data_IF_185190967227
#
_entry.id   IF_185190967227
#
_cell.length_a   1.000
_cell.length_b   1.000
_cell.length_c   1.000
_cell.angle_alpha   90.00
_cell.angle_beta   90.00
_cell.angle_gamma   90.00
#
_symmetry.space_group_name_H-M   'P 1'
#
loop_
_entity.id
_entity.type
_entity.pdbx_description
1 polymer ?
#
# COMPACT_ATOMS: atom_id res chain seq x y z
N UNK A 1 7.87 -4.50 -2.26
CA UNK A 1 7.26 -3.27 -1.28
C UNK A 1 7.47 -4.12 0.30
N UNK A 2 7.19 -5.10 0.86
CA UNK A 2 7.38 -5.45 1.61
C UNK A 2 8.98 -6.04 2.05
N UNK A 3 9.94 -6.45 1.80
CA UNK A 3 11.12 -6.60 1.11
C UNK A 3 12.10 -5.21 2.10
N UNK A 4 11.44 -4.10 1.27
CA UNK A 4 12.01 -2.77 1.56
C UNK A 4 11.54 -2.34 3.22
N UNK A 5 10.58 -2.88 3.47
CA UNK A 5 10.29 -2.47 4.84
C UNK A 5 10.67 -3.29 6.07
N UNK A 6 10.81 -4.68 5.91
CA UNK A 6 11.47 -5.19 6.56
C UNK A 6 12.97 -5.06 6.86
N UNK A 7 13.43 -5.04 5.54
CA UNK A 7 14.86 -4.39 5.44
C UNK A 7 15.27 -3.22 6.55
N UNK A 8 14.24 -2.00 5.75
CA UNK A 8 14.57 -0.84 6.74
C UNK A 8 14.37 -1.32 8.22
N UNK A 9 13.49 -2.30 8.87
CA UNK A 9 13.56 -2.64 10.21
C UNK A 9 15.00 -3.17 10.88
N UNK A 10 15.07 -4.33 9.63
CA UNK A 10 16.60 -5.03 10.00
C UNK A 10 17.67 -3.92 10.33
N UNK A 11 17.53 -3.13 9.43
CA UNK A 11 18.84 -1.81 9.99
C UNK A 11 17.99 -1.05 10.63
N UNK A 12 17.36 -0.57 11.21
CA UNK A 12 16.69 0.26 12.47
C UNK A 12 17.37 -0.64 13.84
N UNK A 13 17.53 -1.89 13.92
CA UNK A 13 17.83 -2.71 14.94
C UNK A 13 19.46 -3.38 14.76
N UNK A 14 19.88 -2.87 13.83
CA UNK A 14 21.27 -3.32 14.26
C UNK A 14 21.88 -3.27 15.50
N UNK A 15 21.92 -2.33 15.50
CA UNK A 15 22.77 -1.87 16.85
C UNK A 15 22.35 -2.36 18.13
N UNK A 16 21.37 -2.78 18.42
CA UNK A 16 20.63 -3.75 19.40
C UNK A 16 20.84 -5.42 19.60
N UNK A 17 21.61 -5.84 18.42
CA UNK A 17 21.91 -7.16 19.18
C UNK A 17 20.89 -8.14 19.72
N UNK A 18 21.09 -9.05 20.27
CA UNK A 18 19.87 -9.99 20.99
C UNK A 18 18.66 -8.83 21.54
N UNK A 19 18.92 -8.06 21.53
CA UNK A 19 17.38 -7.23 21.95
C UNK A 19 16.68 -6.88 20.91
N UNK A 20 17.39 -6.97 19.62
CA UNK A 20 16.40 -6.84 18.20
C UNK A 20 15.26 -7.38 18.14
N UNK A 21 14.79 -6.52 18.24
CA UNK A 21 12.84 -7.59 17.63
C UNK A 21 11.99 -6.50 16.52
N UNK A 22 11.86 -7.86 15.44
CA UNK A 22 10.68 -6.94 14.57
C UNK A 22 9.56 -8.05 14.59
N UNK A 23 8.66 -7.52 14.35
CA UNK A 23 7.36 -8.16 14.33
C UNK A 23 6.85 -7.92 13.01
N UNK A 24 5.93 -8.91 12.07
CA UNK A 24 5.16 -9.15 11.44
C UNK A 24 3.62 -9.29 11.69
N UNK A 25 2.69 -8.15 11.05
CA UNK A 25 1.36 -8.67 11.74
C UNK A 25 0.16 -8.47 10.15
N UNK A 26 -0.64 -9.63 10.40
CA UNK A 26 -1.30 -9.23 9.01
C UNK A 26 -3.07 -8.88 9.70
N UNK A 27 -4.08 -8.15 9.13
CA UNK A 27 -5.12 -8.41 9.86
C UNK A 27 -6.30 -8.22 9.17
N UNK A 28 -7.49 -8.66 8.90
CA UNK A 28 -8.56 -8.15 8.34
C UNK A 28 -9.09 -7.61 9.27
N UNK A 29 -9.67 -6.38 8.65
CA UNK A 29 -10.43 -4.96 9.23
C UNK A 29 -11.72 -4.79 8.46
N UNK A 30 -12.88 -5.95 8.87
CA UNK A 30 -13.88 -5.29 7.66
C UNK A 30 -14.97 -3.61 8.26
N UNK A 31 -15.02 -2.88 7.13
CA UNK A 31 -15.88 -1.68 7.60
C UNK A 31 -14.63 -0.45 7.75
N UNK A 32 -13.19 -0.70 7.93
CA UNK A 32 -12.10 0.02 7.57
C UNK A 32 -12.22 1.43 6.12
N UNK A 33 -12.74 2.48 6.29
CA UNK A 33 -13.33 3.29 5.24
C UNK A 33 -12.22 4.54 5.15
N UNK A 34 -11.47 4.73 4.11
CA UNK A 34 -10.36 5.63 4.31
C UNK A 34 -10.28 6.62 3.08
N UNK A 35 -10.32 7.98 3.29
CA UNK A 35 -9.86 8.58 1.96
C UNK A 35 -8.38 8.25 1.52
N UNK A 36 -8.07 7.94 -0.24
CA UNK A 36 -7.26 7.72 -0.69
C UNK A 36 -7.32 8.80 -1.81
N UNK A 37 -5.95 9.34 -1.96
CA UNK A 37 -5.21 10.77 -2.83
C UNK A 37 -5.98 10.33 -4.27
N UNK A 38 -6.51 10.64 -4.31
CA UNK A 38 -6.59 10.63 -6.22
C UNK A 38 -8.61 9.95 -5.96
N UNK A 39 -9.07 9.65 -5.06
CA UNK A 39 -10.41 9.44 -4.92
C UNK A 39 -11.35 9.98 -4.21
N UNK A 40 -12.52 10.22 -5.55
CA UNK A 40 -13.77 11.32 -5.00
C UNK A 40 -13.98 11.21 -3.76
N UNK A 41 -14.25 9.41 -3.24
CA UNK A 41 -14.76 8.67 -1.97
C UNK A 41 -14.29 8.06 -1.16
N UNK A 42 -14.95 7.45 -0.23
CA UNK A 42 -13.71 6.37 0.95
C UNK A 42 -14.21 5.33 0.04
N UNK A 43 -12.18 4.97 0.07
CA UNK A 43 -12.43 3.28 -0.53
C UNK A 43 -12.37 2.42 1.07
N UNK A 44 -12.92 1.32 0.95
CA UNK A 44 -12.74 0.17 1.88
C UNK A 44 -11.45 -0.31 1.65
N UNK A 45 -10.68 -0.22 2.62
CA UNK A 45 -9.59 -1.32 3.13
C UNK A 45 -8.84 -1.94 4.15
N UNK A 46 -9.86 -3.36 4.32
CA UNK A 46 -9.92 -4.03 4.93
C UNK A 46 -8.63 -5.34 5.17
N UNK A 47 -7.93 -5.01 4.44
CA UNK A 47 -6.12 -5.85 4.79
C UNK A 47 -5.48 -4.92 5.41
N UNK A 48 -5.06 -5.30 6.13
CA UNK A 48 -3.49 -4.56 7.27
C UNK A 48 -2.93 -5.67 7.01
N UNK A 49 -1.23 -4.85 7.07
CA UNK A 49 -0.16 -5.10 7.26
C UNK A 49 0.89 -4.66 7.56
N UNK A 50 1.51 -4.76 8.79
CA UNK A 50 2.24 -4.30 9.53
C UNK A 50 3.60 -4.86 9.70
N UNK A 51 4.74 -3.53 9.35
CA UNK A 51 6.14 -4.48 10.15
C UNK A 51 6.01 -3.14 11.40
N UNK A 52 6.51 -3.88 12.69
CA UNK A 52 7.00 -3.30 13.65
C UNK A 52 8.58 -3.50 14.03
N UNK A 53 8.92 -2.50 14.79
CA UNK A 53 10.39 -2.85 15.33
C UNK A 53 10.34 -1.81 16.41
N UNK A 54 11.59 -2.75 17.35
CA UNK A 54 11.99 -1.50 18.27
C UNK A 54 13.26 -0.76 18.38
N UNK A 55 13.74 -0.14 17.22
CA UNK A 55 15.19 0.59 16.55
C UNK A 55 14.92 1.48 17.19
N UNK A 56 15.58 2.51 16.65
CA UNK A 56 15.86 4.22 17.38
C UNK A 56 14.76 4.51 17.02
N UNK A 57 13.90 4.49 15.54
CA UNK A 57 12.65 5.17 15.45
C UNK A 57 13.06 6.20 14.27
N UNK A 58 12.22 6.90 14.09
CA UNK A 58 12.13 7.85 12.81
C UNK A 58 12.25 9.59 13.50
N UNK A 59 13.36 10.13 13.08
CA UNK A 59 13.14 11.41 13.31
C UNK A 59 12.01 12.41 13.10
N UNK A 60 11.37 12.74 14.14
CA UNK A 60 10.09 14.28 14.37
C UNK A 60 10.29 14.78 13.20
N UNK A 61 11.16 15.02 12.65
CA UNK A 61 11.15 16.52 11.04
C UNK A 61 10.62 15.61 10.33
N UNK A 62 11.41 14.49 10.07
CA UNK A 62 11.09 13.41 8.73
C UNK A 62 9.97 13.00 8.68
N UNK A 63 9.35 12.45 9.61
CA UNK A 63 7.76 11.89 9.38
C UNK A 63 6.85 12.68 8.41
N UNK A 64 6.51 13.75 8.45
CA UNK A 64 5.62 14.08 7.49
C UNK A 64 5.92 14.36 6.09
N UNK A 65 7.85 13.92 5.44
CA UNK A 65 8.38 13.51 4.34
C UNK A 65 8.54 12.01 4.61
N UNK A 66 8.43 10.96 4.93
CA UNK A 66 9.46 10.13 4.92
C UNK A 66 8.92 9.56 3.23
N UNK A 67 8.06 9.49 2.96
CA UNK A 67 7.64 8.79 2.06
C UNK A 67 7.93 9.44 0.41
N UNK A 68 8.77 10.61 0.43
CA UNK A 68 8.82 11.77 -0.40
C UNK A 68 10.19 10.96 -0.51
N UNK A 69 10.39 10.91 -2.52
CA UNK A 69 12.04 11.01 -3.12
C UNK A 69 13.16 11.47 -2.43
N UNK A 70 14.43 10.92 -1.95
CA UNK A 70 15.50 11.09 -1.32
C UNK A 70 15.45 12.08 0.13
N UNK A 71 14.18 11.39 0.71
CA UNK A 71 14.54 11.46 1.90
C UNK A 71 15.16 10.43 2.75
N UNK A 72 16.18 10.31 3.60
CA UNK A 72 17.23 9.09 4.10
C UNK A 72 17.28 9.81 5.34
N UNK A 73 17.77 9.04 6.47
CA UNK A 73 19.14 9.32 7.60
C UNK A 73 20.05 8.66 6.80
N UNK A 74 20.07 7.60 6.10
CA UNK A 74 21.32 6.90 6.14
C UNK A 74 21.91 7.34 4.83
N UNK A 75 23.85 7.12 5.79
CA UNK A 75 24.94 7.76 4.20
C UNK A 75 24.55 7.17 3.55
N UNK A 76 24.44 5.90 3.29
CA UNK A 76 24.49 5.43 1.76
C UNK A 76 23.04 5.05 1.19
N UNK A 77 21.97 5.42 1.66
CA UNK A 77 20.79 5.50 1.20
C UNK A 77 20.28 6.19 0.41
N UNK A 78 20.06 5.91 -0.73
CA UNK A 78 19.40 6.59 -2.13
C UNK A 78 17.86 7.37 -1.10
N UNK A 79 17.51 7.29 -0.35
CA UNK A 79 15.86 7.51 0.38
C UNK A 79 14.69 6.96 -0.90
N UNK A 80 15.10 6.19 -1.86
CA UNK A 80 14.00 5.82 -2.72
C UNK A 80 12.96 4.66 -2.46
N UNK A 81 14.06 4.10 -1.36
CA UNK A 81 13.04 2.81 -0.92
C UNK A 81 11.62 2.94 -0.30
N UNK A 82 11.61 3.81 0.90
CA UNK A 82 10.25 4.17 1.09
C UNK A 82 9.43 4.77 0.09
N UNK A 83 9.75 5.93 -1.04
CA UNK A 83 8.97 6.46 -1.91
C UNK A 83 8.69 5.23 -3.03
N UNK A 84 9.36 4.14 -2.82
CA UNK A 84 8.58 3.55 -4.22
C UNK A 84 7.81 2.56 -3.31
N UNK A 85 8.02 2.20 -2.26
CA UNK A 85 6.84 1.23 -1.43
C UNK A 85 5.19 2.16 -1.89
N UNK A 86 5.42 3.58 -1.40
CA UNK A 86 4.46 4.33 -1.00
C UNK A 86 3.69 4.15 -2.33
N UNK A 87 4.30 4.21 -3.46
CA UNK A 87 4.12 3.96 -5.33
C UNK A 87 3.40 2.72 -5.28
N UNK A 88 4.18 1.77 -4.66
CA UNK A 88 3.61 0.70 -5.18
C UNK A 88 2.00 0.34 -4.29
N UNK A 89 1.94 0.51 -3.01
CA UNK A 89 0.62 0.75 -2.31
C UNK A 89 -0.21 1.33 -3.40
N UNK A 90 -0.04 2.57 -3.53
CA UNK A 90 -1.06 3.72 -4.37
C UNK A 90 -1.27 2.96 -5.55
N UNK A 91 -0.53 2.49 -6.27
CA UNK A 91 -0.93 1.69 -7.31
C UNK A 91 -1.93 0.85 -7.20
N UNK A 92 -1.78 -0.12 -6.29
CA UNK A 92 -2.54 -0.74 -5.51
C UNK A 92 -3.93 -0.72 -4.94
N UNK A 93 -4.26 0.75 -5.00
CA UNK A 93 -5.31 1.63 -4.48
C UNK A 93 -5.55 1.24 -3.20
N UNK A 94 -4.45 1.44 -1.80
CA UNK A 94 -3.69 1.52 -0.62
C UNK A 94 -3.24 2.41 -0.49
N UNK A 95 -3.46 2.78 0.93
CA UNK A 95 -2.13 3.41 1.69
C UNK A 95 -1.37 3.18 2.36
N UNK A 96 -0.46 3.80 2.96
CA UNK A 96 0.57 3.52 3.85
C UNK A 96 0.70 4.29 4.87
N UNK A 97 1.20 4.49 6.23
CA UNK A 97 1.38 5.35 7.28
C UNK A 97 2.78 4.98 8.08
N UNK A 98 3.06 5.67 9.30
CA UNK A 98 4.29 5.42 9.66
C UNK A 98 3.71 5.95 11.56
N UNK A 99 3.60 5.38 12.20
CA UNK A 99 3.90 5.55 13.59
C UNK A 99 5.43 5.59 14.31
N UNK A 100 6.42 6.76 14.89
CA UNK A 100 7.06 6.18 15.33
C UNK A 100 7.39 7.26 16.68
N UNK A 101 7.48 6.70 17.48
CA UNK A 101 8.28 6.90 19.06
C UNK A 101 9.45 5.81 19.33
N UNK A 102 10.25 6.59 20.21
CA UNK A 102 11.36 5.78 20.27
C UNK A 102 11.07 4.32 20.92
N UNK A 103 11.96 3.38 20.37
CA UNK A 103 11.78 1.87 20.76
C UNK A 103 10.49 1.24 20.10
N UNK A 104 9.37 2.13 18.94
CA UNK A 104 8.43 1.83 18.44
C UNK A 104 8.10 1.81 17.31
N UNK A 105 8.83 1.34 16.09
CA UNK A 105 8.35 2.12 14.85
C UNK A 105 7.28 1.08 14.46
N UNK A 106 5.95 1.48 13.39
CA UNK A 106 5.16 0.80 12.81
C UNK A 106 4.68 1.32 11.63
N UNK A 107 5.35 0.25 10.19
CA UNK A 107 4.80 0.95 9.45
C UNK A 107 3.29 0.03 9.06
N UNK A 108 2.55 0.84 8.56
CA UNK A 108 0.94 0.06 8.37
C UNK A 108 0.74 0.07 6.80
N UNK A 109 0.30 -0.58 6.11
CA UNK A 109 -0.26 -1.12 4.70
C UNK A 109 -1.66 -1.48 4.86
N UNK A 110 -2.36 -0.32 4.41
CA UNK A 110 -3.63 -1.04 4.06
C UNK A 110 -3.95 -1.01 2.62
N UNK A 111 -4.95 -2.06 2.20
CA UNK A 111 -5.01 -2.73 0.93
C UNK A 111 -6.03 -2.99 0.69
N UNK A 112 -7.48 -2.45 -0.35
CA UNK A 112 -8.56 -2.94 -1.04
C UNK A 112 -8.34 -4.51 -1.17
N UNK A 113 -9.74 -5.34 -0.74
CA UNK A 113 -9.82 -6.47 -1.13
C UNK A 113 -10.01 -6.51 -2.50
N UNK A 114 -9.32 -7.47 -3.62
CA UNK A 114 -9.33 -8.09 -4.65
C UNK A 114 -10.56 -8.24 -5.32
N UNK A 115 -11.63 -7.79 -6.08
CA UNK A 115 -12.72 -8.10 -6.18
C UNK A 115 -12.25 -8.80 -8.13
N UNK A 116 -12.14 -9.77 -7.84
CA UNK A 116 -12.06 -10.44 -9.37
C UNK A 116 -13.56 -10.67 -10.58
N UNK A 117 -14.35 -10.15 -9.60
CA UNK A 117 -15.41 -9.98 -10.85
C UNK A 117 -15.52 -8.28 -11.32
N UNK A 118 -15.01 -7.61 -10.68
CA UNK A 118 -14.46 -6.32 -11.72
C UNK A 118 -14.03 -6.68 -13.15
N UNK A 119 -12.96 -7.51 -12.84
CA UNK A 119 -12.01 -7.49 -13.95
C UNK A 119 -11.85 -8.14 -15.16
N UNK A 120 -13.01 -8.88 -14.93
CA UNK A 120 -13.70 -9.73 -15.99
C UNK A 120 -14.66 -8.66 -16.79
N UNK A 121 -14.94 -7.69 -16.55
CA UNK A 121 -16.38 -7.26 -17.46
C UNK A 121 -15.71 -5.85 -18.05
N UNK A 122 -14.37 -5.39 -18.19
CA UNK A 122 -13.82 -5.02 -18.59
C UNK A 122 -12.82 -5.45 -19.81
N UNK A 123 -12.56 -7.06 -20.20
CA UNK A 123 -11.95 -7.52 -21.15
C UNK A 123 -12.36 -8.11 -22.13
N UNK A 124 -14.07 -7.70 -22.26
CA UNK A 124 -14.84 -8.72 -23.46
C UNK A 124 -15.54 -7.75 -24.01
N UNK A 125 -15.02 -6.54 -24.58
CA UNK A 125 -15.93 -5.69 -25.06
C UNK A 125 -14.69 -5.11 -26.34
N UNK A 126 -13.78 -6.72 -27.16
CA UNK A 126 -13.72 -6.71 -27.90
C UNK A 126 -14.88 -6.70 -29.28
N UNK A 127 -15.00 -5.29 -29.69
CA UNK A 127 -16.10 -5.18 -31.01
C UNK A 127 -16.30 -6.32 -31.72
N UNK A 128 -17.26 -6.83 -31.75
CA UNK A 128 -17.40 -8.10 -32.84
C UNK A 128 -18.13 -7.10 -34.37
N UNK A 129 -17.39 -7.05 -34.94
CA UNK A 129 -17.94 -6.20 -36.37
C UNK A 129 -18.84 -7.30 -37.10
N UNK A 130 -20.07 -7.01 -37.40
CA UNK A 130 -20.90 -7.67 -38.17
C UNK A 130 -22.13 -8.44 -37.45
N UNK A 131 -23.17 -8.14 -36.40
CA UNK A 131 -24.46 -8.59 -36.19
C UNK A 131 -25.11 -8.25 -36.45
N UNK A 132 -25.97 -8.71 -38.25
CA UNK A 132 -27.28 -8.24 -38.35
C UNK A 132 -28.32 -7.92 -37.69
N UNK A 133 -28.78 -6.51 -37.80
CA UNK A 133 -29.75 -6.30 -36.95
C UNK A 133 -31.32 -7.00 -36.97
N UNK A 134 -32.04 -6.93 -36.20
CA UNK A 134 -32.96 -7.70 -36.26
C UNK A 134 -34.73 -6.92 -37.43
N UNK A 135 -34.61 -7.99 -38.41
CA UNK A 135 -35.72 -7.07 -39.44
C UNK A 135 -37.23 -6.72 -38.23
N UNK A 136 -37.32 -5.74 -38.23
CA UNK A 136 -39.11 -5.21 -37.76
C UNK A 136 -39.89 -6.48 -38.87
N UNK A 137 -40.50 -7.34 -38.15
CA UNK A 137 -41.57 -7.78 -38.23
C UNK A 137 -42.74 -6.95 -38.27
N UNK A 138 -43.24 -5.93 -39.47
CA UNK A 138 -44.97 -5.34 -39.18
C UNK A 138 -45.54 -6.32 -39.67
N UNK A 139 -47.00 -6.00 -38.82
CA UNK A 139 -47.98 -6.83 -39.01
C UNK A 139 -48.84 -7.58 -39.98
N UNK A 140 -49.58 -8.29 -39.76
CA UNK A 140 -51.12 -8.68 -40.07
C UNK A 140 -51.11 -9.10 -39.31
#
# INVERSE_FOLDING_TARGET
>A
MFLNLVKNAAEAVVDLGSDAEIQLTTAFRPGVRLSVPGKKSRVSLPLEFCVKDNGSGVPEDLLPNLFDPFVTTKQTGSGLGLALVAKIVGDHGGIIECESQPRKTIFRVLLPMFNSAKHFDQGNREDVPGAPSPASRDSR
#
